data_IF_922414122670
#
_entry.id   IF_922414122670
#
_cell.length_a   1.000
_cell.length_b   1.000
_cell.length_c   1.000
_cell.angle_alpha   90.00
_cell.angle_beta   90.00
_cell.angle_gamma   90.00
#
_symmetry.space_group_name_H-M   'P 1'
#
loop_
_entity.id
_entity.type
_entity.pdbx_description
1 polymer ?
#
# COMPACT_ATOMS: atom_id res chain seq x y z
N UNK A 1 -4.06 -9.27 -14.81
CA UNK A 1 -2.63 -9.69 -15.41
C UNK A 1 -3.02 -8.52 -16.28
N UNK A 2 -4.13 -8.12 -16.82
CA UNK A 2 -4.15 -7.19 -18.58
C UNK A 2 -3.04 -5.88 -18.11
N UNK A 3 -3.26 -5.13 -17.05
CA UNK A 3 -2.57 -4.05 -17.28
C UNK A 3 -1.07 -3.78 -17.01
N UNK A 4 -0.51 -4.67 -16.50
CA UNK A 4 0.96 -5.15 -16.20
C UNK A 4 1.21 -5.14 -18.13
N UNK A 5 0.22 -6.10 -19.04
CA UNK A 5 0.79 -6.19 -20.13
C UNK A 5 0.96 -4.94 -21.02
N UNK A 6 -0.61 -4.77 -21.17
CA UNK A 6 -0.58 -3.18 -21.97
C UNK A 6 -0.33 -2.09 -21.53
N UNK A 7 0.74 -2.02 -20.33
CA UNK A 7 1.97 -1.13 -20.28
C UNK A 7 2.98 -1.67 -20.14
N UNK A 8 2.91 -2.57 -20.71
CA UNK A 8 4.08 -3.49 -20.77
C UNK A 8 5.48 -3.22 -19.82
N UNK A 9 4.83 -3.32 -18.29
CA UNK A 9 6.00 -4.01 -17.38
C UNK A 9 6.39 -5.11 -17.69
N UNK A 10 7.63 -5.06 -17.13
CA UNK A 10 8.45 -6.73 -17.31
C UNK A 10 9.10 -6.55 -16.00
N UNK A 11 9.15 -7.83 -15.32
CA UNK A 11 9.99 -8.23 -14.37
C UNK A 11 8.84 -8.01 -12.85
N UNK A 12 7.44 -7.53 -13.32
CA UNK A 12 6.45 -7.42 -12.16
C UNK A 12 5.75 -8.65 -11.56
N UNK A 13 6.28 -9.50 -12.82
CA UNK A 13 5.63 -10.90 -12.69
C UNK A 13 5.73 -11.94 -12.21
N UNK A 14 6.64 -11.98 -11.08
CA UNK A 14 7.34 -12.85 -9.94
C UNK A 14 7.89 -11.70 -8.89
N UNK A 15 7.87 -12.11 -7.74
CA UNK A 15 7.96 -11.06 -6.21
C UNK A 15 9.84 -11.31 -6.48
N UNK A 16 10.27 -10.22 -6.38
CA UNK A 16 11.85 -9.77 -5.93
C UNK A 16 11.49 -9.12 -4.68
N UNK A 17 12.54 -9.58 -3.89
CA UNK A 17 12.75 -8.88 -2.41
C UNK A 17 14.09 -7.73 -2.86
N UNK A 18 14.83 -7.61 -3.77
CA UNK A 18 15.55 -6.82 -4.21
C UNK A 18 15.89 -6.06 -4.86
N UNK A 19 16.34 -5.33 -5.10
CA UNK A 19 16.53 -4.03 -6.41
C UNK A 19 14.94 -3.54 -6.29
N UNK A 20 14.51 -2.62 -7.76
CA UNK A 20 13.09 -1.92 -7.51
C UNK A 20 12.42 -2.25 -7.71
N UNK A 21 11.55 -3.52 -7.39
CA UNK A 21 10.51 -4.01 -7.29
C UNK A 21 9.54 -3.61 -6.56
N UNK A 22 9.75 -3.42 -5.10
CA UNK A 22 8.77 -2.99 -4.35
C UNK A 22 8.56 -1.37 -5.04
N UNK A 23 9.26 -0.42 -5.29
CA UNK A 23 9.04 1.17 -5.57
C UNK A 23 7.92 0.76 -7.22
N UNK A 24 8.46 -0.17 -8.01
CA UNK A 24 8.08 -0.43 -8.96
C UNK A 24 6.70 -0.77 -9.28
N UNK A 25 6.15 -1.57 -7.91
CA UNK A 25 5.02 -2.53 -7.71
C UNK A 25 3.92 -1.36 -7.24
N UNK A 26 4.73 -0.41 -6.43
CA UNK A 26 3.70 0.56 -6.09
C UNK A 26 3.44 1.57 -6.80
N UNK A 27 4.72 1.99 -7.51
CA UNK A 27 3.91 3.06 -8.82
C UNK A 27 3.12 2.55 -9.97
N UNK A 28 3.05 1.41 -10.35
CA UNK A 28 1.64 0.38 -10.86
C UNK A 28 0.99 0.38 -10.45
N UNK A 29 0.37 -0.10 -9.22
CA UNK A 29 -0.95 -0.15 -7.85
C UNK A 29 -1.35 1.45 -8.50
N UNK A 30 -0.41 2.35 -8.01
CA UNK A 30 -0.91 3.68 -7.97
C UNK A 30 -1.58 4.25 -9.36
N UNK A 31 -0.95 3.82 -10.50
CA UNK A 31 -0.94 4.51 -11.61
C UNK A 31 -2.44 3.53 -12.69
N UNK A 32 -2.54 2.37 -12.15
CA UNK A 32 -3.76 1.33 -12.09
C UNK A 32 -5.23 1.61 -11.18
N UNK A 33 -4.96 2.69 -10.12
CA UNK A 33 -5.98 2.98 -9.31
C UNK A 33 -6.55 4.27 -10.18
N UNK A 34 -5.45 4.93 -10.33
CA UNK A 34 -6.05 5.91 -11.04
C UNK A 34 -6.39 5.86 -12.21
N UNK A 35 -6.18 5.58 -13.32
CA UNK A 35 -6.95 4.48 -14.12
C UNK A 35 -8.03 4.43 -14.09
N UNK A 36 -8.21 3.24 -12.72
CA UNK A 36 -10.01 2.88 -12.77
C UNK A 36 -10.98 3.89 -12.25
N UNK A 37 -10.17 4.63 -11.00
CA UNK A 37 -10.98 6.08 -10.89
C UNK A 37 -11.21 6.89 -11.80
N UNK A 38 -10.79 7.30 -12.50
CA UNK A 38 -10.55 8.18 -13.53
C UNK A 38 -12.08 7.37 -14.61
N UNK A 39 -12.01 6.20 -14.79
CA UNK A 39 -13.01 5.75 -15.65
C UNK A 39 -14.53 5.39 -14.64
N UNK A 40 -14.46 5.23 -13.33
CA UNK A 40 -15.46 5.36 -12.52
C UNK A 40 -15.96 6.99 -12.22
N UNK A 41 -15.35 7.50 -12.52
CA UNK A 41 -15.76 8.69 -12.60
C UNK A 41 -16.18 9.06 -13.95
N UNK A 42 -16.05 8.96 -15.27
CA UNK A 42 -15.98 9.42 -16.28
C UNK A 42 -17.82 8.20 -16.53
N UNK A 43 -17.98 7.10 -15.86
CA UNK A 43 -18.91 6.25 -15.86
C UNK A 43 -20.57 6.66 -15.31
N UNK A 44 -19.83 7.04 -14.01
CA UNK A 44 -20.76 7.22 -13.11
C UNK A 44 -21.23 8.62 -12.93
N UNK A 45 -20.82 10.07 -13.53
CA UNK A 45 -20.69 11.13 -14.29
C UNK A 45 -21.36 10.81 -15.31
N UNK A 46 -21.65 10.29 -16.02
CA UNK A 46 -22.44 10.22 -17.33
C UNK A 46 -21.47 11.42 -18.52
N UNK A 47 -20.22 11.10 -18.56
CA UNK A 47 -19.58 12.10 -19.39
C UNK A 47 -18.58 11.51 -19.75
N UNK A 48 -18.47 11.67 -21.60
CA UNK A 48 -17.65 11.25 -22.35
C UNK A 48 -15.84 11.17 -21.86
N UNK A 49 -15.80 12.88 -21.33
CA UNK A 49 -14.21 12.91 -20.88
C UNK A 49 -14.28 13.19 -19.27
N UNK A 50 -13.73 13.22 -18.71
CA UNK A 50 -13.69 14.10 -17.52
C UNK A 50 -13.18 15.46 -17.22
N UNK A 51 -13.14 15.80 -18.15
CA UNK A 51 -13.04 17.56 -18.49
C UNK A 51 -14.65 18.36 -18.14
N UNK A 52 -15.64 17.32 -18.75
CA UNK A 52 -17.22 17.68 -18.89
C UNK A 52 -17.31 18.03 -17.22
N UNK A 53 -16.64 16.73 -16.25
CA UNK A 53 -16.73 16.77 -15.13
C UNK A 53 -16.74 18.35 -14.26
N UNK A 54 -15.89 19.30 -14.89
CA UNK A 54 -15.75 20.42 -14.42
C UNK A 54 -17.28 21.38 -14.86
N UNK A 55 -18.12 21.38 -15.50
CA UNK A 55 -18.81 21.71 -15.34
C UNK A 55 -20.36 21.48 -14.25
N UNK A 56 -19.96 20.62 -13.22
CA UNK A 56 -20.47 19.97 -12.25
C UNK A 56 -20.04 21.13 -10.89
N UNK A 57 -21.07 21.25 -10.41
CA UNK A 57 -20.76 22.39 -9.07
C UNK A 57 -20.30 20.97 -8.19
N UNK A 58 -19.24 21.36 -6.48
CA UNK A 58 -18.84 21.28 -5.63
C UNK A 58 -19.69 19.87 -5.44
N UNK A 59 -20.84 20.24 -4.65
CA UNK A 59 -22.11 19.46 -4.54
C UNK A 59 -22.01 18.24 -4.96
N UNK A 60 -22.36 18.75 -6.86
CA UNK A 60 -22.52 17.06 -7.70
C UNK A 60 -21.34 16.65 -7.57
N UNK A 61 -20.34 17.27 -7.66
CA UNK A 61 -19.08 16.26 -7.41
C UNK A 61 -18.89 15.15 -6.12
N UNK A 62 -19.21 16.17 -4.93
CA UNK A 62 -19.28 14.96 -3.88
C UNK A 62 -20.26 13.91 -3.82
N UNK A 63 -21.46 14.43 -4.81
CA UNK A 63 -22.51 13.43 -4.52
C UNK A 63 -22.16 12.05 -5.53
N UNK A 64 -21.55 12.46 -6.98
CA UNK A 64 -20.76 11.72 -7.63
C UNK A 64 -19.49 10.90 -7.17
N UNK A 65 -18.85 11.17 -6.39
CA UNK A 65 -17.89 10.47 -5.58
C UNK A 65 -18.71 9.52 -4.46
N UNK A 66 -19.75 9.68 -3.24
CA UNK A 66 -20.70 8.95 -2.77
C UNK A 66 -21.60 7.79 -3.72
N UNK A 67 -21.55 8.05 -4.60
CA UNK A 67 -21.97 7.06 -5.71
C UNK A 67 -21.28 6.00 -6.30
N UNK A 68 -19.97 6.66 -6.46
CA UNK A 68 -18.68 6.00 -7.38
C UNK A 68 -18.40 4.88 -5.74
N UNK A 69 -17.87 5.44 -4.79
CA UNK A 69 -17.79 4.23 -2.97
C UNK A 69 -18.57 3.65 -3.18
N UNK A 70 -20.15 4.09 -3.22
CA UNK A 70 -21.40 3.05 -2.88
C UNK A 70 -22.31 1.92 -3.64
N UNK A 71 -21.66 2.22 -5.23
CA UNK A 71 -21.58 1.14 -6.30
C UNK A 71 -20.15 0.44 -6.60
N UNK A 72 -19.25 0.60 -6.80
CA UNK A 72 -18.01 0.29 -7.63
C UNK A 72 -16.95 0.72 -6.56
N UNK A 73 -17.07 0.66 -5.28
CA UNK A 73 -15.87 0.26 -4.30
C UNK A 73 -16.47 0.19 -2.63
N UNK A 74 -17.72 -0.36 -2.95
CA UNK A 74 -17.90 -0.97 -1.27
C UNK A 74 -18.03 -2.28 -1.60
N UNK A 75 -18.19 -2.96 0.05
CA UNK A 75 -18.39 -4.61 0.16
C UNK A 75 -19.88 -4.93 0.19
N UNK A 76 -20.72 -3.70 0.57
CA UNK A 76 -22.11 -3.75 0.25
C UNK A 76 -22.64 -3.52 -1.46
N UNK A 77 -21.94 -3.06 -2.46
CA UNK A 77 -22.08 -3.55 -3.87
C UNK A 77 -21.14 -4.78 -4.15
N UNK A 78 -20.40 -5.39 -3.54
CA UNK A 78 -19.87 -6.91 -3.58
C UNK A 78 -20.92 -7.89 -3.29
N UNK A 79 -21.65 -7.62 -2.37
CA UNK A 79 -22.35 -8.15 -1.53
C UNK A 79 -23.58 -8.14 -2.64
N UNK A 80 -24.16 -7.14 -2.72
CA UNK A 80 -25.61 -7.13 -3.97
C UNK A 80 -24.96 -7.97 -5.07
N UNK A 81 -23.95 -8.02 -5.72
CA UNK A 81 -23.81 -8.73 -6.85
C UNK A 81 -23.53 -10.34 -6.53
N UNK A 82 -23.56 -10.72 -5.26
CA UNK A 82 -23.69 -12.04 -4.66
C UNK A 82 -25.12 -12.25 -4.56
N UNK A 83 -25.85 -11.60 -4.25
CA UNK A 83 -27.32 -11.63 -3.78
C UNK A 83 -28.27 -12.49 -5.65
N UNK A 84 -27.55 -11.45 -6.60
CA UNK A 84 -27.85 -12.03 -7.77
C UNK A 84 -28.19 -13.15 -8.51
N UNK A 85 -29.18 -13.39 -9.11
CA UNK A 85 -29.26 -14.87 -9.98
C UNK A 85 -28.09 -15.20 -10.51
N UNK A 86 -27.68 -16.75 -10.59
CA UNK A 86 -26.31 -16.65 -11.67
C UNK A 86 -26.44 -15.86 -12.64
N UNK A 87 -27.81 -16.16 -13.69
CA UNK A 87 -27.72 -15.64 -15.13
C UNK A 87 -27.57 -14.31 -15.25
N UNK A 88 -27.80 -13.23 -14.43
CA UNK A 88 -27.34 -11.92 -13.97
C UNK A 88 -26.04 -11.48 -13.41
N UNK A 89 -25.58 -12.46 -12.93
CA UNK A 89 -23.83 -11.89 -11.89
C UNK A 89 -23.07 -11.67 -12.73
N UNK A 90 -22.56 -10.82 -12.71
CA UNK A 90 -21.56 -9.70 -13.55
C UNK A 90 -20.03 -10.10 -12.47
N UNK A 91 -19.24 -11.13 -13.25
CA UNK A 91 -18.22 -11.67 -12.89
C UNK A 91 -16.71 -10.82 -12.93
N UNK A 92 -17.19 -9.98 -14.33
CA UNK A 92 -15.76 -8.87 -14.53
C UNK A 92 -16.07 -7.46 -13.37
N UNK A 93 -17.08 -7.45 -13.34
CA UNK A 93 -17.86 -5.85 -12.16
C UNK A 93 -17.20 -6.55 -11.03
N UNK A 94 -17.54 -7.45 -10.92
CA UNK A 94 -17.37 -8.07 -9.16
C UNK A 94 -15.59 -8.02 -8.77
N UNK A 95 -15.11 -7.71 -9.75
CA UNK A 95 -13.59 -7.97 -9.99
C UNK A 95 -13.11 -6.32 -9.95
N UNK A 96 -13.58 -5.69 -10.82
CA UNK A 96 -13.23 -3.99 -10.20
C UNK A 96 -13.52 -3.95 -9.40
N UNK A 97 -14.59 -3.85 -8.90
CA UNK A 97 -15.21 -3.75 -7.38
C UNK A 97 -14.70 -3.60 -6.07
N UNK A 98 -14.12 -5.56 -6.47
CA UNK A 98 -13.02 -6.10 -5.53
C UNK A 98 -11.92 -4.93 -5.86
N UNK A 99 -11.12 -4.83 -6.61
CA UNK A 99 -9.69 -4.43 -6.96
C UNK A 99 -9.74 -2.52 -6.14
N UNK A 100 -11.04 -2.05 -6.57
CA UNK A 100 -11.45 -0.56 -6.24
C UNK A 100 -11.77 -0.76 -4.46
N UNK A 101 -11.89 -1.55 -3.96
CA UNK A 101 -12.30 -1.40 -2.25
C UNK A 101 -10.42 -1.66 -2.08
N UNK A 102 -9.83 -2.63 -2.10
CA UNK A 102 -8.60 -3.11 -1.88
C UNK A 102 -7.18 -2.11 -2.21
N UNK A 103 -7.48 -1.56 -2.91
CA UNK A 103 -6.89 -0.22 -3.81
C UNK A 103 -6.95 1.17 -3.15
N UNK A 104 -7.87 0.94 -2.42
CA UNK A 104 -8.18 2.80 -1.83
C UNK A 104 -7.70 2.11 -0.30
N UNK A 105 -8.20 1.24 0.11
CA UNK A 105 -6.96 0.91 1.28
C UNK A 105 -6.03 1.14 1.58
N UNK A 106 -5.02 0.73 0.45
CA UNK A 106 -3.65 0.71 -0.22
C UNK A 106 -3.73 1.69 0.29
N UNK A 107 -4.09 2.91 -0.27
CA UNK A 107 -3.83 4.29 -0.99
C UNK A 107 -3.96 5.25 0.95
N UNK A 108 -5.22 4.42 1.22
CA UNK A 108 -5.67 5.19 2.60
C UNK A 108 -4.32 4.98 3.65
N UNK A 109 -3.97 3.82 3.52
CA UNK A 109 -2.46 3.45 4.51
C UNK A 109 -1.42 4.17 3.92
N UNK A 110 -1.02 4.41 3.14
CA UNK A 110 0.11 5.06 2.38
C UNK A 110 0.41 6.53 3.13
N UNK A 111 -1.12 7.13 2.72
CA UNK A 111 -1.55 8.64 2.79
C UNK A 111 -1.34 8.85 4.45
N UNK A 112 -1.68 7.63 4.85
CA UNK A 112 -1.79 7.95 6.84
C UNK A 112 -0.18 7.70 7.18
N UNK A 113 0.52 7.40 6.87
CA UNK A 113 2.18 6.92 6.44
C UNK A 113 2.77 8.45 6.31
N UNK A 114 2.22 8.91 5.20
CA UNK A 114 2.75 10.13 4.23
C UNK A 114 2.41 11.06 5.66
N UNK A 115 1.35 11.90 6.03
CA UNK A 115 0.79 12.78 7.14
C UNK A 115 0.94 11.98 8.52
N UNK A 116 1.42 10.44 9.26
CA UNK A 116 1.67 10.00 10.46
C UNK A 116 0.67 10.24 11.19
N UNK A 117 -0.11 9.98 10.17
CA UNK A 117 -1.47 9.44 11.16
C UNK A 117 -1.32 7.99 11.37
N UNK A 118 -0.97 7.59 12.47
CA UNK A 118 -0.90 5.99 13.25
C UNK A 118 -2.16 5.71 13.63
N UNK A 119 -3.32 6.07 13.51
CA UNK A 119 -4.60 6.11 13.96
C UNK A 119 -5.12 5.38 12.62
N UNK A 120 -5.36 6.05 11.68
CA UNK A 120 -5.42 5.12 10.59
C UNK A 120 -4.93 3.97 10.58
N UNK A 121 -3.70 3.68 10.40
CA UNK A 121 -2.70 2.43 10.53
C UNK A 121 -3.07 1.87 11.34
N UNK A 122 -3.43 1.79 12.97
CA UNK A 122 -3.68 1.27 13.68
C UNK A 122 -4.99 0.27 13.40
N UNK A 123 -5.75 1.44 12.88
CA UNK A 123 -7.47 0.95 12.23
C UNK A 123 -7.40 -0.06 11.04
N UNK A 124 -6.34 0.05 10.07
CA UNK A 124 -6.18 -0.70 8.65
C UNK A 124 -5.64 -1.93 9.61
N UNK A 125 -5.02 -2.55 10.29
CA UNK A 125 -4.26 -3.78 11.14
C UNK A 125 -5.20 -4.71 10.90
N UNK A 126 -6.61 -5.05 11.22
CA UNK A 126 -7.68 -5.87 11.29
C UNK A 126 -7.77 -6.04 9.72
N UNK A 127 -8.11 -5.61 9.00
CA UNK A 127 -8.10 -5.67 7.38
C UNK A 127 -6.81 -6.36 6.68
N UNK A 128 -5.61 -5.88 7.26
CA UNK A 128 -4.71 -6.25 7.08
C UNK A 128 -4.35 -8.11 7.72
N UNK A 129 -5.04 -8.06 8.14
CA UNK A 129 -4.53 -9.89 9.15
C UNK A 129 -5.71 -10.37 7.64
N UNK A 130 -6.68 -9.91 7.28
CA UNK A 130 -7.59 -10.69 6.90
C UNK A 130 -6.76 -11.00 5.45
N UNK A 131 -6.70 -9.96 4.55
CA UNK A 131 -5.61 -9.90 3.34
C UNK A 131 -4.67 -10.68 3.75
N UNK A 132 -3.60 -10.91 4.57
CA UNK A 132 -2.52 -11.82 5.00
C UNK A 132 -3.11 -13.21 4.92
N UNK A 133 -4.28 -13.88 5.97
CA UNK A 133 -4.94 -14.98 6.26
C UNK A 133 -5.35 -15.66 4.62
N UNK A 134 -5.74 -14.47 4.32
CA UNK A 134 -6.62 -15.08 2.75
C UNK A 134 -5.38 -15.55 1.66
N UNK A 135 -4.41 -14.75 1.38
CA UNK A 135 -3.43 -14.72 0.83
C UNK A 135 -2.22 -15.71 0.92
N UNK A 136 -2.41 -16.45 2.03
CA UNK A 136 -1.62 -17.93 2.86
C UNK A 136 -0.18 -16.81 3.13
N UNK A 137 0.09 -15.34 3.79
CA UNK A 137 0.81 -14.76 4.29
C UNK A 137 1.38 -15.25 5.80
N UNK A 138 1.60 -16.39 6.35
CA UNK A 138 1.31 -16.69 7.77
C UNK A 138 1.88 -16.42 8.69
N UNK A 139 3.49 -15.84 8.20
CA UNK A 139 4.62 -14.84 9.25
C UNK A 139 3.62 -13.64 8.76
N UNK A 140 3.16 -12.58 8.61
CA UNK A 140 2.61 -11.47 8.51
C UNK A 140 1.02 -11.57 9.23
N UNK A 141 0.22 -13.01 9.08
CA UNK A 141 -0.67 -13.07 9.38
C UNK A 141 -0.25 -13.03 11.18
N UNK A 142 0.59 -14.14 11.67
CA UNK A 142 0.72 -14.33 12.74
C UNK A 142 1.66 -12.60 13.46
N UNK A 143 2.22 -12.01 12.95
CA UNK A 143 2.95 -10.42 13.28
C UNK A 143 1.34 -9.34 13.55
N UNK A 144 1.05 -9.31 12.56
CA UNK A 144 -0.32 -8.52 13.08
C UNK A 144 -1.37 -8.75 14.44
N UNK A 145 -1.23 -10.74 14.12
CA UNK A 145 -2.28 -11.15 15.79
C UNK A 145 -1.45 -10.35 16.79
N UNK A 146 -0.23 -10.38 17.04
CA UNK A 146 0.33 -10.45 18.05
C UNK A 146 0.79 -8.83 17.86
N UNK A 147 0.54 -7.93 17.16
CA UNK A 147 0.66 -6.89 17.42
C UNK A 147 -0.96 -6.06 17.99
N UNK A 148 -2.18 -6.71 17.12
CA UNK A 148 -3.49 -6.51 18.02
C UNK A 148 -3.20 -7.13 19.34
N UNK A 149 -2.72 -8.26 19.47
CA UNK A 149 -3.33 -8.03 20.96
C UNK A 149 -2.42 -7.55 21.93
N UNK A 150 -1.50 -7.28 21.88
CA UNK A 150 -0.40 -6.23 21.89
C UNK A 150 -1.39 -4.80 22.32
N UNK A 151 -1.45 -4.08 21.35
CA UNK A 151 -1.94 -2.64 20.95
C UNK A 151 -3.62 -2.77 21.86
N UNK A 152 -4.43 -4.23 21.79
CA UNK A 152 -5.62 -3.92 22.73
C UNK A 152 -5.67 -4.50 24.08
N UNK A 153 -4.76 -5.22 24.00
CA UNK A 153 -4.82 -5.81 25.90
C UNK A 153 -3.62 -6.13 26.45
N UNK A 154 -2.70 -6.03 25.93
CA UNK A 154 -1.24 -6.48 26.68
C UNK A 154 -0.31 -5.43 27.21
N UNK A 155 -0.17 -4.24 26.37
CA UNK A 155 0.34 -2.64 26.56
C UNK A 155 -0.26 -2.03 27.56
N UNK A 156 0.37 -1.19 28.28
CA UNK A 156 0.22 0.15 28.77
C UNK A 156 -0.28 0.92 28.18
N UNK A 157 -1.13 1.53 28.64
CA UNK A 157 -1.25 2.87 27.50
C UNK A 157 -0.20 3.89 27.55
N UNK A 158 0.76 4.45 28.16
CA UNK A 158 1.70 4.62 27.68
C UNK A 158 2.89 4.30 26.88
N UNK A 159 2.95 2.85 26.84
CA UNK A 159 3.65 2.02 26.10
C UNK A 159 3.41 1.90 24.86
N UNK A 160 1.84 1.44 24.50
CA UNK A 160 1.07 1.84 23.44
C UNK A 160 1.23 3.00 22.77
N UNK A 161 1.21 4.30 23.46
CA UNK A 161 1.26 5.73 22.89
C UNK A 161 2.65 5.90 22.07
N UNK A 162 3.65 5.59 23.14
CA UNK A 162 4.81 5.21 22.77
C UNK A 162 5.44 4.55 21.04
N UNK A 163 4.97 3.52 21.76
CA UNK A 163 5.41 2.43 20.05
C UNK A 163 4.20 3.09 19.17
N UNK A 164 3.04 3.40 18.98
CA UNK A 164 2.29 3.89 17.90
C UNK A 164 3.12 5.40 17.23
N UNK A 165 3.00 6.41 18.48
CA UNK A 165 4.06 7.93 17.83
C UNK A 165 5.29 7.79 17.73
N UNK A 166 6.77 7.02 18.11
CA UNK A 166 8.13 7.08 18.40
C UNK A 166 8.10 5.66 17.14
N UNK A 167 7.86 4.48 17.59
CA UNK A 167 8.21 3.77 16.55
C UNK A 167 7.96 2.93 15.09
N UNK A 168 6.91 3.29 14.81
CA UNK A 168 6.19 3.01 13.50
C UNK A 168 6.85 4.30 12.49
N UNK A 169 6.64 5.39 12.44
CA UNK A 169 7.38 6.51 11.68
C UNK A 169 8.17 7.47 12.33
N UNK A 170 8.93 7.84 11.63
CA UNK A 170 10.01 9.00 11.54
C UNK A 170 9.65 9.74 10.51
N UNK A 171 9.85 11.41 11.21
CA UNK A 171 9.92 12.49 10.15
C UNK A 171 11.06 13.24 10.11
N UNK A 172 12.31 13.09 9.45
CA UNK A 172 13.83 13.85 9.56
C UNK A 172 13.45 15.21 8.67
N UNK A 173 12.53 15.64 8.02
CA UNK A 173 12.24 16.72 7.20
C UNK A 173 11.65 17.89 7.97
N UNK A 174 10.83 17.43 9.08
CA UNK A 174 10.05 18.60 9.56
C UNK A 174 8.66 19.02 8.42
N UNK A 175 8.53 17.95 7.14
CA UNK A 175 7.33 18.55 6.41
C UNK A 175 6.41 17.78 6.81
N UNK A 176 4.93 17.92 6.87
CA UNK A 176 3.98 17.76 7.24
C UNK A 176 3.33 16.51 6.47
N UNK A 177 3.90 15.92 5.01
CA UNK A 177 3.74 14.84 4.40
C UNK A 177 5.11 14.42 4.22
N UNK A 178 5.73 14.28 4.96
CA UNK A 178 7.76 13.87 5.11
C UNK A 178 7.74 12.58 5.74
N UNK A 179 6.63 12.24 6.55
CA UNK A 179 6.88 10.83 7.60
C UNK A 179 7.82 9.67 6.30
N UNK A 180 7.83 9.20 7.47
CA UNK A 180 8.16 7.66 6.69
C UNK A 180 8.30 6.65 7.86
N UNK A 181 8.17 5.31 7.49
CA UNK A 181 8.57 3.97 8.09
C UNK A 181 9.92 3.75 8.50
N UNK A 182 10.53 3.75 9.49
CA UNK A 182 11.39 3.31 10.66
C UNK A 182 12.37 2.57 10.23
N UNK A 183 12.06 1.72 9.47
CA UNK A 183 12.68 0.74 8.62
C UNK A 183 13.03 1.39 7.50
N UNK A 184 12.42 1.93 6.55
CA UNK A 184 12.79 2.69 5.41
C UNK A 184 13.46 3.80 5.70
N UNK A 185 13.42 4.60 7.02
CA UNK A 185 14.49 5.41 7.68
C UNK A 185 16.03 4.74 8.19
N UNK A 186 15.90 3.67 8.57
CA UNK A 186 16.74 2.75 9.05
C UNK A 186 17.56 2.39 7.38
N UNK A 187 16.88 1.92 6.90
CA UNK A 187 17.70 1.10 5.18
C UNK A 187 18.15 2.39 4.69
N UNK A 188 17.71 4.38 4.54
CA UNK A 188 18.79 4.63 4.25
C UNK A 188 19.76 5.41 4.81
N UNK A 189 19.98 4.95 6.44
CA UNK A 189 21.04 5.28 7.17
C UNK A 189 21.92 3.83 7.21
N UNK A 190 21.52 2.95 6.49
CA UNK A 190 22.39 1.42 6.73
C UNK A 190 23.09 1.96 5.31
N UNK A 191 22.80 2.87 3.71
CA UNK A 191 23.31 2.75 2.56
C UNK A 191 24.18 3.72 3.17
N UNK A 192 24.48 4.84 3.43
CA UNK A 192 25.05 5.93 4.46
C UNK A 192 26.36 5.49 4.95
N UNK A 193 26.04 4.51 6.20
CA UNK A 193 26.69 3.98 6.73
C UNK A 193 27.76 3.08 5.64
N UNK A 194 27.21 2.30 4.82
CA UNK A 194 28.38 1.24 4.23
C UNK A 194 28.78 1.87 2.92
N UNK A 195 28.07 2.57 2.28
CA UNK A 195 28.47 2.76 1.25
C UNK A 195 29.01 4.45 0.93
N UNK A 196 27.98 5.45 1.20
CA UNK A 196 28.57 6.99 1.23
C UNK A 196 29.72 7.44 1.85
N UNK A 197 29.10 7.43 3.25
CA UNK A 197 30.18 7.79 4.08
C UNK A 197 30.82 6.43 4.96
N UNK A 198 30.77 5.18 4.46
CA UNK A 198 31.46 4.31 4.86
C UNK A 198 33.03 4.40 5.45
N UNK A 199 33.76 3.63 6.01
CA UNK A 199 34.59 3.90 6.73
C UNK A 199 35.70 3.16 5.96
N UNK A 200 36.18 2.61 4.72
CA UNK A 200 37.41 2.20 3.81
C UNK A 200 38.95 2.37 4.20
N UNK A 201 39.66 1.32 3.95
CA UNK A 201 40.90 1.43 3.91
C UNK A 201 41.27 0.60 5.19
N UNK A 202 42.84 0.90 5.54
CA UNK A 202 43.23 -0.12 6.47
C UNK A 202 42.70 0.14 7.74
N UNK A 203 42.57 1.28 7.91
CA UNK A 203 42.40 1.85 9.42
C UNK A 203 40.47 2.02 9.87
N UNK A 204 39.96 0.97 8.63
CA UNK A 204 38.34 1.16 9.22
C UNK A 204 38.40 -0.26 10.62
N UNK A 205 37.48 0.71 11.41
CA UNK A 205 37.33 0.19 12.56
C UNK A 205 36.10 0.43 12.85
N UNK A 206 35.19 -0.45 13.76
CA UNK A 206 33.89 -0.58 14.45
C UNK A 206 34.16 0.74 15.10
N UNK A 207 34.45 1.06 16.24
CA UNK A 207 35.04 2.81 16.55
C UNK A 207 35.09 3.65 15.88
N UNK A 208 35.96 3.62 14.61
CA UNK A 208 35.63 4.42 13.80
C UNK A 208 34.36 4.60 13.07
N UNK A 209 33.57 3.64 12.96
CA UNK A 209 32.36 3.50 12.47
C UNK A 209 31.14 4.28 13.63
N UNK A 210 31.40 3.83 14.97
CA UNK A 210 30.39 4.42 15.63
C UNK A 210 30.79 6.00 16.28
N UNK A 211 31.92 6.52 15.76
CA UNK A 211 32.26 7.82 15.94
C UNK A 211 31.36 8.41 14.21
N UNK A 212 31.75 7.88 13.53
CA UNK A 212 31.07 8.85 12.17
C UNK A 212 30.13 8.47 11.88
N UNK A 213 29.32 7.87 12.40
CA UNK A 213 27.77 7.34 11.92
C UNK A 213 26.80 8.17 12.84
N UNK A 214 26.77 9.23 13.69
CA UNK A 214 26.22 10.17 14.36
C UNK A 214 26.66 11.38 13.24
N UNK A 215 27.36 11.56 12.93
CA UNK A 215 28.11 13.11 12.18
C UNK A 215 27.44 12.50 10.25
N UNK A 216 26.46 11.77 10.10
CA UNK A 216 26.35 11.51 8.81
C UNK A 216 25.32 12.28 8.51
N UNK A 217 23.96 12.95 9.30
CA UNK A 217 23.17 13.61 9.04
C UNK A 217 23.77 15.20 8.58
N UNK A 218 25.25 16.09 9.51
CA UNK A 218 25.95 17.00 9.35
C UNK A 218 26.54 16.82 7.68
N UNK A 219 27.02 15.64 7.56
CA UNK A 219 27.74 15.31 6.32
C UNK A 219 26.97 15.37 4.79
N UNK A 220 25.81 14.75 5.26
CA UNK A 220 24.79 14.62 4.08
C UNK A 220 24.38 16.40 3.56
N UNK A 221 24.14 17.13 5.16
CA UNK A 221 23.63 18.65 4.74
C UNK A 221 24.93 19.29 3.96
N UNK A 222 26.05 19.12 4.24
CA UNK A 222 27.36 19.63 4.05
C UNK A 222 26.95 19.14 2.41
N UNK A 223 27.24 18.04 1.89
CA UNK A 223 27.41 17.64 0.43
C UNK A 223 26.20 18.09 -0.17
N UNK A 224 25.29 18.34 0.47
CA UNK A 224 23.35 19.16 -0.18
C UNK A 224 23.87 20.53 -0.69
N UNK A 225 24.47 20.98 0.20
CA UNK A 225 24.76 22.42 0.31
C UNK A 225 25.90 23.00 -0.81
N UNK A 226 26.98 22.11 -0.52
CA UNK A 226 27.86 21.98 -1.99
C UNK A 226 27.55 21.58 -3.08
N UNK A 227 26.84 20.88 -3.14
CA UNK A 227 26.24 20.85 -4.18
C UNK A 227 25.37 21.60 -5.05
N UNK A 228 24.30 22.26 -4.18
CA UNK A 228 24.22 23.83 -4.10
C UNK A 228 24.76 25.22 -5.21
N UNK A 229 25.73 24.63 -3.85
CA UNK A 229 26.53 26.52 -4.08
C UNK A 229 27.02 25.77 -5.99
N UNK A 230 27.68 24.54 -5.91
CA UNK A 230 28.83 24.70 -7.38
C UNK A 230 28.20 24.41 -8.68
N UNK A 231 26.52 24.60 -8.29
CA UNK A 231 25.68 24.53 -9.93
C UNK A 231 25.78 23.24 -10.48
N UNK A 232 26.44 21.92 -10.03
CA UNK A 232 26.82 21.08 -11.13
C UNK A 232 25.44 20.59 -11.67
N UNK A 233 25.61 20.09 -12.93
CA UNK A 233 24.34 19.84 -13.90
C UNK A 233 23.36 18.48 -12.98
N UNK A 234 22.33 19.18 -12.78
CA UNK A 234 21.26 18.97 -12.12
C UNK A 234 20.77 17.10 -12.79
N UNK A 235 20.94 16.43 -11.89
CA UNK A 235 21.29 14.99 -12.84
C UNK A 235 19.54 15.07 -12.17
N UNK A 236 18.23 14.94 -12.37
CA UNK A 236 16.95 15.10 -11.90
C UNK A 236 16.86 14.52 -10.57
N UNK A 237 16.91 15.49 -9.19
CA UNK A 237 16.24 14.51 -8.29
C UNK A 237 14.94 13.78 -8.53
N UNK A 238 14.00 14.15 -9.20
CA UNK A 238 13.04 13.97 -9.79
C UNK A 238 12.62 12.81 -11.53
N UNK A 239 12.60 12.11 -11.06
CA UNK A 239 12.42 11.11 -12.95
C UNK A 239 11.30 12.01 -13.31
N UNK A 240 10.80 12.71 -14.64
CA UNK A 240 9.82 13.31 -14.99
C UNK A 240 9.27 12.37 -15.46
N UNK A 241 7.94 12.79 -15.18
CA UNK A 241 6.67 11.90 -15.27
C UNK A 241 6.13 11.76 -16.58
N UNK A 242 6.50 11.93 -17.73
CA UNK A 242 5.68 11.99 -19.14
C UNK A 242 5.22 10.76 -19.12
N UNK A 243 5.42 9.80 -18.60
CA UNK A 243 5.31 8.22 -19.20
C UNK A 243 3.82 7.99 -18.46
N UNK A 244 3.87 8.43 -17.08
CA UNK A 244 2.55 8.27 -16.33
C UNK A 244 1.17 8.24 -16.86
N UNK A 245 1.07 9.81 -17.32
CA UNK A 245 -0.14 10.13 -17.63
C UNK A 245 -0.82 9.64 -19.16
N UNK A 246 0.34 8.92 -20.16
CA UNK A 246 0.00 8.23 -21.52
C UNK A 246 -0.12 7.01 -20.79
N UNK A 247 0.52 6.29 -19.86
CA UNK A 247 -0.06 4.87 -19.17
C UNK A 247 -1.41 5.21 -18.74
N UNK A 248 -1.84 5.93 -17.63
CA UNK A 248 -3.37 6.36 -17.49
C UNK A 248 -3.88 6.25 -18.21
N UNK A 249 -3.57 6.93 -18.98
CA UNK A 249 -4.59 6.94 -20.54
C UNK A 249 -4.78 5.70 -21.15
N UNK A 250 -3.62 5.22 -21.60
CA UNK A 250 -4.02 3.50 -22.04
C UNK A 250 -4.73 2.72 -21.33
N UNK A 251 -4.73 2.52 -20.21
CA UNK A 251 -5.29 1.70 -19.16
C UNK A 251 -6.77 2.77 -19.00
N UNK A 252 -6.88 3.74 -18.34
CA UNK A 252 -8.45 4.54 -18.72
C UNK A 252 -9.41 4.06 -20.41
N UNK A 253 -9.04 4.37 -21.38
CA UNK A 253 -9.05 3.84 -22.69
C UNK A 253 -9.68 2.50 -22.45
N UNK A 254 -8.86 1.08 -22.37
CA UNK A 254 -8.81 0.03 -22.16
C UNK A 254 -9.99 -0.10 -21.09
N UNK A 255 -10.12 0.21 -20.13
CA UNK A 255 -11.14 0.15 -19.14
C UNK A 255 -12.90 0.38 -19.82
N UNK A 256 -12.69 1.71 -20.15
CA UNK A 256 -14.08 2.21 -20.89
C UNK A 256 -14.24 1.13 -22.18
N UNK A 257 -13.71 1.11 -23.26
CA UNK A 257 -13.79 0.12 -24.42
C UNK A 257 -14.28 -1.37 -23.63
N UNK A 258 -14.08 -1.79 -22.68
CA UNK A 258 -14.24 -3.00 -22.03
C UNK A 258 -15.61 -2.64 -21.06
N UNK A 259 -15.78 -1.80 -20.71
CA UNK A 259 -17.12 -1.47 -19.75
C UNK A 259 -17.07 -2.06 -18.49
N UNK A 260 -15.88 -2.09 -17.67
CA UNK A 260 -15.92 -3.28 -16.71
C UNK A 260 -16.02 -2.62 -15.41
N UNK A 261 -17.05 -0.68 -14.97
CA UNK A 261 -17.64 -0.53 -14.30
C UNK A 261 -19.16 -0.95 -14.69
N UNK A 262 -19.23 -0.83 -15.81
CA UNK A 262 -20.74 -1.05 -15.91
C UNK A 262 -21.38 -2.60 -16.02
N UNK A 263 -22.81 -2.60 -15.25
CA UNK A 263 -23.27 -4.06 -15.01
C UNK A 263 -23.45 -4.41 -16.22
N UNK A 264 -22.86 -5.58 -17.01
CA UNK A 264 -23.51 -6.87 -17.69
C UNK A 264 -23.76 -8.01 -17.14
N UNK A 265 -25.56 -8.45 -17.18
CA UNK A 265 -25.77 -9.77 -17.35
C UNK A 265 -25.11 -10.66 -17.64
N UNK A 266 -25.17 -11.71 -16.93
CA UNK A 266 -23.89 -12.95 -17.13
C UNK A 266 -22.71 -12.61 -17.13
N UNK A 267 -22.03 -11.88 -16.89
CA UNK A 267 -20.66 -11.49 -17.81
C UNK A 267 -19.57 -12.59 -17.00
N UNK A 268 -19.24 -13.44 -17.38
CA UNK A 268 -18.12 -14.55 -17.17
C UNK A 268 -16.62 -13.82 -17.21
N UNK A 269 -15.67 -14.72 -16.82
CA UNK A 269 -14.33 -14.12 -16.93
C UNK A 269 -13.82 -15.15 -17.77
N UNK A 270 -12.76 -14.40 -19.08
CA UNK A 270 -12.52 -14.85 -20.26
C UNK A 270 -11.84 -16.50 -19.84
N UNK A 271 -10.79 -16.52 -18.56
CA UNK A 271 -10.47 -17.59 -18.39
C UNK A 271 -10.15 -17.72 -16.82
N UNK A 272 -9.93 -18.74 -16.28
CA UNK A 272 -9.79 -19.13 -14.83
C UNK A 272 -8.51 -18.29 -14.08
N UNK A 273 -7.91 -18.41 -14.75
CA UNK A 273 -6.75 -17.93 -14.44
C UNK A 273 -6.65 -15.92 -14.06
N UNK A 274 -7.87 -15.47 -14.79
CA UNK A 274 -8.24 -14.57 -14.65
C UNK A 274 -8.92 -13.88 -13.62
N UNK A 275 -9.26 -14.94 -13.10
CA UNK A 275 -10.47 -14.84 -12.00
C UNK A 275 -9.39 -14.41 -10.29
N UNK A 276 -10.11 -13.30 -10.11
CA UNK A 276 -9.56 -12.98 -9.33
C UNK A 276 -9.84 -13.52 -7.75
N UNK A 277 -9.45 -13.75 -6.71
CA UNK A 277 -9.83 -14.21 -5.45
C UNK A 277 -10.54 -12.72 -4.56
N UNK A 278 -11.22 -13.17 -3.43
CA UNK A 278 -11.69 -12.30 -2.89
C UNK A 278 -10.56 -12.85 -1.31
N UNK A 279 -9.36 -11.92 -1.29
CA UNK A 279 -8.74 -12.10 -0.11
C UNK A 279 -9.27 -11.90 1.35
N UNK A 280 -9.94 -10.84 1.34
CA UNK A 280 -10.47 -10.43 2.79
C UNK A 280 -11.20 -11.51 3.13
N UNK A 281 -11.92 -12.04 2.58
CA UNK A 281 -13.31 -12.80 3.05
C UNK A 281 -12.89 -14.14 3.48
N UNK A 282 -11.91 -14.84 1.98
CA UNK A 282 -11.37 -15.82 2.58
C UNK A 282 -10.34 -15.86 3.46
N UNK A 283 -9.72 -14.81 4.20
CA UNK A 283 -9.02 -14.56 5.61
C UNK A 283 -9.82 -14.82 6.76
N UNK A 284 -10.97 -14.06 6.75
CA UNK A 284 -11.84 -13.75 7.84
C UNK A 284 -12.46 -15.08 8.24
N UNK A 285 -13.07 -16.03 6.72
CA UNK A 285 -13.32 -17.50 7.43
C UNK A 285 -12.20 -18.29 7.68
N UNK A 286 -10.69 -18.06 6.96
CA UNK A 286 -9.74 -18.85 7.42
C UNK A 286 -9.73 -18.29 8.94
N UNK A 287 -9.57 -17.15 9.18
CA UNK A 287 -9.04 -17.31 10.76
C UNK A 287 -9.95 -18.30 11.56
N UNK A 288 -11.50 -17.69 11.17
CA UNK A 288 -12.14 -18.64 12.16
C UNK A 288 -12.54 -19.95 12.00
N UNK A 289 -12.47 -20.68 10.98
CA UNK A 289 -12.66 -21.94 10.66
C UNK A 289 -11.24 -22.91 10.80
N UNK A 290 -10.22 -22.16 10.55
CA UNK A 290 -8.89 -23.56 10.56
C UNK A 290 -8.15 -23.33 11.68
N UNK A 291 -8.54 -22.92 12.70
CA UNK A 291 -8.20 -22.71 14.14
C UNK A 291 -7.02 -21.96 14.40
N UNK A 292 -6.43 -21.00 13.47
CA UNK A 292 -5.64 -20.49 13.69
C UNK A 292 -5.29 -19.66 14.82
N UNK A 293 -6.35 -18.97 15.24
CA UNK A 293 -6.64 -18.06 16.48
C UNK A 293 -6.46 -19.36 17.36
N UNK A 294 -6.96 -20.49 17.64
CA UNK A 294 -6.54 -21.61 18.63
C UNK A 294 -5.28 -21.62 19.27
N UNK A 295 -4.48 -22.18 17.50
CA UNK A 295 -3.07 -22.93 17.64
C UNK A 295 -2.48 -20.96 18.15
N UNK A 296 -2.18 -20.42 17.50
CA UNK A 296 -1.51 -18.88 18.02
C UNK A 296 -1.69 -18.63 19.20
N UNK A 297 -3.10 -18.94 20.10
CA UNK A 297 -2.83 -18.77 21.62
C UNK A 297 -2.55 -19.88 22.25
N UNK A 298 -2.52 -20.99 21.83
CA UNK A 298 -2.02 -21.89 22.35
C UNK A 298 -0.19 -22.47 22.56
N UNK A 299 0.28 -21.34 21.22
CA UNK A 299 1.88 -21.56 21.44
C UNK A 299 2.08 -19.90 22.13
N UNK A 300 1.19 -19.70 22.85
CA UNK A 300 1.47 -17.76 23.84
C UNK A 300 1.40 -18.03 24.97
N UNK A 301 0.70 -19.44 25.50
CA UNK A 301 0.19 -19.82 26.78
C UNK A 301 1.30 -20.65 27.46
N UNK A 302 2.56 -20.36 27.05
CA UNK A 302 3.80 -21.38 27.59
C UNK A 302 4.06 -20.44 28.84
N UNK A 303 4.34 -20.81 30.12
CA UNK A 303 5.20 -20.45 31.17
C UNK A 303 6.01 -19.32 30.75
N UNK A 304 6.26 -18.32 31.20
CA UNK A 304 7.33 -17.91 30.56
C UNK A 304 8.29 -17.44 32.02
N UNK A 305 9.51 -17.43 31.55
CA UNK A 305 10.22 -17.90 32.71
C UNK A 305 10.73 -16.14 33.57
N UNK A 306 10.06 -16.60 35.12
CA UNK A 306 9.91 -14.98 36.15
C UNK A 306 11.87 -14.78 36.15
N UNK A 307 12.96 -15.24 35.77
CA UNK A 307 13.95 -15.02 36.07
C UNK A 307 14.57 -14.91 34.72
N UNK A 308 15.40 -13.58 35.03
CA UNK A 308 16.66 -13.43 33.65
C UNK A 308 18.06 -14.14 34.42
N UNK A 309 18.42 -14.43 33.18
CA UNK A 309 19.02 -15.12 33.16
C UNK A 309 20.32 -14.35 32.15
N UNK A 310 20.89 -13.48 32.82
CA UNK A 310 21.92 -12.60 32.44
C UNK A 310 23.59 -13.07 32.34
#
# INVERSE_FOLDING_TARGET
>A
MHAFTLLERKGLSFVQTRGPFHQNLHDAITQVAEAHFRACWTVVGEVETLAHLRCKSPGQLVHLAEAILKTLASSTALEAIHLQSKNTQDKVLHQSILWNCDVLRYIDLERAMECGDVGIMEETLPHLLYCFAGGNNKRYTIEVLELLQCLQHEWLPELKDFVLHRCWLMNTTGHPLGFLPIDKGQEYNIKDTKVTFGTRGPNASWALMKKTSPAIPALRAVCKHTELQIRTLRRGLHHSDPLKEKDIKILHNAYIASNIHTQQDGREVKTKADGTMDVVTKGSLNILTKGTLARWWNNRSYVQATQEIW
#
